data_IF_685925463286
#
_entry.id   IF_685925463286
#
_cell.length_a   1.000
_cell.length_b   1.000
_cell.length_c   1.000
_cell.angle_alpha   90.00
_cell.angle_beta   90.00
_cell.angle_gamma   90.00
#
_symmetry.space_group_name_H-M   'P 1'
#
loop_
_entity.id
_entity.type
_entity.pdbx_description
1 polymer ?
#
# COMPACT_ATOMS: atom_id res chain seq x y z
N UNK A 1 11.06 -4.80 24.48
CA UNK A 1 10.26 -3.70 23.73
C UNK A 1 9.05 -4.93 23.84
N UNK A 2 7.93 -4.49 24.18
CA UNK A 2 5.96 -5.10 23.86
C UNK A 2 6.26 -4.65 22.48
N UNK A 3 4.84 -5.21 22.35
CA UNK A 3 4.18 -4.97 20.98
C UNK A 3 3.37 -3.64 21.23
N UNK A 4 3.02 -3.15 22.34
CA UNK A 4 2.42 -1.77 22.04
C UNK A 4 3.12 -0.66 21.96
N UNK A 5 4.71 -0.91 22.16
CA UNK A 5 6.12 0.35 22.46
C UNK A 5 6.26 -0.11 20.61
N UNK A 6 6.46 -0.87 20.03
CA UNK A 6 6.72 -1.01 18.69
C UNK A 6 5.57 -0.52 17.90
N UNK A 7 4.27 -0.87 18.27
CA UNK A 7 2.82 0.15 17.66
C UNK A 7 3.58 1.25 17.91
N UNK A 8 3.59 2.17 18.71
CA UNK A 8 3.97 3.50 19.15
C UNK A 8 5.12 3.76 18.12
N UNK A 9 6.33 3.16 18.54
CA UNK A 9 7.57 3.65 17.23
C UNK A 9 7.31 3.88 15.77
N UNK A 10 6.37 3.13 15.37
CA UNK A 10 5.59 3.00 14.30
C UNK A 10 4.92 4.12 14.25
N UNK A 11 3.88 4.59 14.86
CA UNK A 11 3.03 5.70 14.94
C UNK A 11 4.24 6.68 14.78
N UNK A 12 4.82 7.15 15.69
CA UNK A 12 5.88 8.03 15.60
C UNK A 12 6.51 8.32 14.50
N UNK A 13 7.51 7.26 14.03
CA UNK A 13 7.69 7.23 12.68
C UNK A 13 7.00 8.02 11.34
N UNK A 14 6.00 7.47 11.18
CA UNK A 14 4.67 7.50 10.37
C UNK A 14 4.23 8.96 10.23
N UNK A 15 3.67 9.55 11.16
CA UNK A 15 3.43 11.09 11.80
C UNK A 15 4.24 11.53 12.12
N UNK A 16 5.27 11.86 11.76
CA UNK A 16 6.57 12.96 11.48
C UNK A 16 5.92 14.33 10.83
N UNK A 17 5.98 15.38 11.88
CA UNK A 17 5.58 16.70 11.02
C UNK A 17 6.24 17.26 9.41
N UNK A 18 5.26 18.29 8.88
CA UNK A 18 5.75 18.01 7.31
C UNK A 18 6.04 17.11 6.28
N UNK A 19 5.77 16.04 6.94
CA UNK A 19 5.82 14.32 5.85
C UNK A 19 4.47 13.59 5.90
N UNK A 20 4.70 13.29 4.92
CA UNK A 20 3.04 12.51 4.16
C UNK A 20 3.64 10.83 4.37
N UNK A 21 2.97 10.37 3.52
CA UNK A 21 2.70 8.68 3.27
C UNK A 21 2.43 8.58 1.89
N UNK A 22 3.51 8.39 1.20
CA UNK A 22 3.59 7.75 -0.75
C UNK A 22 2.35 6.65 -0.48
N UNK A 23 1.73 6.84 -1.29
CA UNK A 23 0.79 5.65 -2.17
C UNK A 23 1.36 4.91 -3.60
N UNK A 24 2.18 3.87 -3.51
CA UNK A 24 2.79 3.31 -4.30
C UNK A 24 2.14 1.97 -4.10
N UNK A 25 0.97 1.49 -3.90
CA UNK A 25 0.22 0.61 -3.59
C UNK A 25 -0.51 0.09 -5.21
N UNK A 26 -0.39 0.64 -6.52
CA UNK A 26 -1.33 0.16 -7.63
C UNK A 26 -1.51 -0.84 -7.11
N UNK A 27 -2.71 -1.50 -7.79
CA UNK A 27 -2.72 -2.82 -8.14
C UNK A 27 -2.60 -3.12 -9.78
N UNK A 28 -2.00 -4.56 -10.17
CA UNK A 28 -1.28 -4.67 -11.19
C UNK A 28 -2.94 -3.63 -12.46
N UNK A 29 -3.86 -4.12 -12.71
CA UNK A 29 -4.80 -3.61 -13.35
C UNK A 29 -4.70 -2.06 -13.04
N UNK A 30 -4.31 -1.40 -12.04
CA UNK A 30 -4.68 0.07 -11.94
C UNK A 30 -2.87 0.50 -12.69
N UNK A 31 -1.74 -0.03 -12.49
CA UNK A 31 -0.44 0.26 -12.80
C UNK A 31 -1.12 0.70 -14.67
N UNK A 32 -1.38 -1.01 -15.03
CA UNK A 32 -1.61 -1.09 -16.22
C UNK A 32 -2.27 0.00 -16.94
N UNK A 33 -3.25 0.64 -16.57
CA UNK A 33 -3.97 1.59 -17.27
C UNK A 33 -3.54 2.85 -17.10
N UNK A 34 -2.32 3.15 -15.86
CA UNK A 34 -1.70 4.05 -16.20
C UNK A 34 -0.41 4.35 -16.98
N UNK A 35 0.38 3.33 -17.35
CA UNK A 35 1.48 2.81 -18.02
C UNK A 35 0.97 2.71 -19.59
N UNK A 36 -0.52 1.97 -19.80
CA UNK A 36 -1.31 2.38 -21.51
C UNK A 36 -1.50 3.71 -21.52
N UNK A 37 -1.70 4.89 -20.36
CA UNK A 37 -1.81 6.32 -20.64
C UNK A 37 -0.46 7.01 -21.95
N UNK A 38 0.77 6.65 -20.93
CA UNK A 38 2.14 6.77 -21.74
C UNK A 38 3.05 6.17 -22.49
N UNK A 39 1.78 4.86 -22.91
CA UNK A 39 2.34 3.87 -24.29
C UNK A 39 3.43 3.15 -23.64
N UNK A 40 3.44 2.47 -22.15
CA UNK A 40 4.06 2.01 -21.54
C UNK A 40 3.84 0.09 -21.47
N UNK A 41 4.16 -0.63 -21.93
CA UNK A 41 3.44 -1.84 -21.40
C UNK A 41 3.92 -2.18 -19.98
N UNK A 42 3.22 -3.03 -19.22
CA UNK A 42 2.46 -3.44 -18.06
C UNK A 42 3.10 -4.16 -18.15
N UNK A 43 4.52 -5.32 -17.31
CA UNK A 43 5.18 -6.17 -17.68
C UNK A 43 5.11 -5.99 -16.23
N UNK A 44 5.49 -7.29 -15.36
CA UNK A 44 6.80 -7.21 -14.27
C UNK A 44 7.63 -6.59 -13.93
N UNK A 45 8.26 -6.41 -15.09
CA UNK A 45 10.05 -5.43 -15.14
C UNK A 45 9.55 -4.21 -15.25
N UNK A 46 8.55 -3.42 -15.73
CA UNK A 46 8.37 -2.03 -15.62
C UNK A 46 7.81 -1.70 -14.52
N UNK A 47 6.35 -2.69 -13.80
CA UNK A 47 6.59 -2.36 -12.91
C UNK A 47 7.49 -1.83 -11.69
N UNK A 48 8.40 -3.01 -11.75
CA UNK A 48 9.30 -3.21 -10.37
C UNK A 48 10.40 -2.12 -10.42
N UNK A 49 10.86 -1.63 -12.44
CA UNK A 49 11.39 -0.04 -12.67
C UNK A 49 10.66 1.20 -11.93
N UNK A 50 9.58 0.95 -12.52
CA UNK A 50 8.48 2.26 -11.76
C UNK A 50 8.42 2.21 -10.15
N UNK A 51 8.53 0.97 -9.95
CA UNK A 51 8.38 1.00 -7.79
C UNK A 51 10.15 1.44 -7.62
N UNK A 52 11.18 1.12 -8.31
CA UNK A 52 12.21 1.48 -7.81
C UNK A 52 12.66 2.81 -7.85
N UNK A 53 12.54 3.23 -8.92
CA UNK A 53 12.59 4.71 -9.64
C UNK A 53 11.88 6.22 -8.31
N UNK A 54 10.36 5.13 -7.94
CA UNK A 54 10.32 6.25 -6.63
C UNK A 54 11.18 5.92 -5.57
N UNK A 55 10.97 4.33 -5.28
CA UNK A 55 12.17 4.54 -3.64
C UNK A 55 13.32 5.12 -3.96
N UNK A 56 14.00 4.49 -5.25
CA UNK A 56 15.52 5.52 -5.07
C UNK A 56 15.72 6.62 -5.26
N UNK A 57 14.26 7.45 -5.39
CA UNK A 57 14.95 9.35 -5.61
C UNK A 57 15.38 9.35 -4.10
N UNK A 58 16.37 10.04 -4.45
CA UNK A 58 17.22 10.79 -3.38
C UNK A 58 16.52 11.96 -2.64
N UNK A 59 16.65 12.39 -1.39
CA UNK A 59 15.93 13.33 -0.56
C UNK A 59 14.33 13.15 -0.52
N UNK A 60 14.02 11.86 -0.64
CA UNK A 60 12.72 11.13 -0.80
C UNK A 60 12.53 11.56 0.89
N UNK A 61 12.98 11.07 1.40
CA UNK A 61 12.92 11.37 3.31
C UNK A 61 12.45 12.68 3.56
N UNK A 62 12.90 13.80 3.25
CA UNK A 62 12.82 15.01 3.83
C UNK A 62 11.29 15.32 4.05
N UNK A 63 10.59 14.31 2.64
CA UNK A 63 8.82 14.94 2.52
C UNK A 63 7.82 13.83 2.91
N UNK A 64 8.93 12.53 2.35
CA UNK A 64 7.87 11.52 2.90
C UNK A 64 8.60 10.47 4.33
N UNK A 65 7.30 10.30 4.92
CA UNK A 65 7.68 8.72 6.33
C UNK A 65 7.35 8.01 6.04
N UNK A 66 6.32 7.28 5.07
CA UNK A 66 6.23 5.94 5.30
C UNK A 66 5.82 5.90 3.40
N UNK A 67 5.94 4.44 2.96
CA UNK A 67 5.38 4.18 1.59
C UNK A 67 4.20 3.19 1.58
N UNK A 68 3.55 3.14 1.08
CA UNK A 68 2.66 2.08 1.24
C UNK A 68 2.90 0.92 -0.28
N UNK A 69 3.15 -0.15 -0.08
CA UNK A 69 3.28 -1.28 -0.86
C UNK A 69 2.04 -2.11 -1.60
N UNK A 70 2.21 -2.58 -2.71
CA UNK A 70 1.71 -3.58 -3.53
C UNK A 70 2.57 -4.72 -2.71
N UNK A 71 1.63 -6.13 -2.76
CA UNK A 71 2.12 -7.24 -2.69
C UNK A 71 3.06 -7.84 -3.24
N UNK A 72 2.91 -7.53 -4.35
CA UNK A 72 4.08 -7.86 -6.05
C UNK A 72 5.49 -7.39 -5.16
N UNK A 73 5.47 -5.88 -4.78
CA UNK A 73 6.53 -5.34 -4.92
C UNK A 73 7.57 -5.85 -3.70
N UNK A 74 6.43 -6.18 -2.40
CA UNK A 74 7.58 -6.77 -1.05
C UNK A 74 8.38 -7.80 -1.28
N UNK A 75 8.31 -8.55 -2.71
CA UNK A 75 9.35 -9.48 -3.62
C UNK A 75 10.37 -9.04 -4.61
N UNK A 76 9.72 -7.91 -5.01
CA UNK A 76 10.66 -7.30 -5.96
C UNK A 76 11.96 -6.82 -5.04
N UNK A 77 12.94 -6.42 -6.00
CA UNK A 77 14.60 -6.17 -6.13
C UNK A 77 14.80 -5.03 -6.83
N UNK A 78 15.90 -3.68 -6.50
CA UNK A 78 16.51 -2.68 -6.84
C UNK A 78 17.45 -3.49 -7.99
N UNK A 79 17.65 -2.70 -8.72
CA UNK A 79 19.17 -2.93 -9.76
C UNK A 79 20.38 -3.91 -9.13
N UNK A 80 20.76 -3.70 -7.93
CA UNK A 80 21.48 -3.82 -7.11
C UNK A 80 21.78 -5.30 -6.10
N UNK A 81 20.12 -5.87 -6.43
CA UNK A 81 19.77 -6.83 -5.82
C UNK A 81 19.25 -6.76 -4.33
N UNK A 82 19.19 -5.31 -4.09
CA UNK A 82 18.27 -4.67 -2.40
C UNK A 82 17.12 -5.01 -3.01
N UNK A 83 16.29 -5.78 -1.93
CA UNK A 83 14.93 -5.85 -1.77
C UNK A 83 13.88 -4.89 -1.71
N UNK A 84 13.05 -4.34 -2.17
CA UNK A 84 12.53 -2.74 -2.58
C UNK A 84 12.07 -2.54 -1.32
N UNK A 85 11.53 -3.49 -0.38
CA UNK A 85 11.15 -2.88 1.11
C UNK A 85 12.41 -2.16 1.98
N UNK A 86 13.63 -3.01 2.06
CA UNK A 86 14.83 -2.91 2.80
C UNK A 86 15.42 -1.43 2.20
N UNK A 87 15.25 -1.27 0.14
CA UNK A 87 15.87 0.27 -0.04
C UNK A 87 14.82 1.15 0.56
N UNK A 88 13.69 1.09 0.97
CA UNK A 88 12.46 2.17 1.52
C UNK A 88 12.92 2.65 2.74
N UNK A 89 13.59 1.43 3.53
CA UNK A 89 13.84 1.51 4.93
C UNK A 89 15.54 2.35 4.75
N UNK A 90 16.47 2.04 3.90
CA UNK A 90 17.55 2.74 3.92
C UNK A 90 17.52 4.16 3.66
N UNK A 91 16.45 4.48 2.51
CA UNK A 91 16.18 6.00 2.53
C UNK A 91 14.77 6.35 3.96
N UNK A 92 15.00 6.12 4.98
CA UNK A 92 14.07 6.58 5.91
C UNK A 92 12.76 6.42 5.80
N UNK A 93 12.45 5.66 4.95
CA UNK A 93 10.72 5.14 5.19
C UNK A 93 10.58 4.24 5.85
N UNK A 94 9.35 4.43 6.35
CA UNK A 94 8.74 3.01 6.84
C UNK A 94 7.93 2.40 5.82
N UNK A 95 8.26 0.80 5.43
CA UNK A 95 7.33 0.49 4.15
C UNK A 95 5.94 -0.28 5.15
N UNK A 96 4.93 0.49 4.16
CA UNK A 96 3.36 -0.64 4.30
C UNK A 96 3.35 -1.14 3.30
N UNK A 97 2.01 -1.93 3.43
CA UNK A 97 1.38 -2.79 2.62
C UNK A 97 0.02 -2.91 2.58
N UNK A 98 -0.84 -2.51 0.91
CA UNK A 98 -1.79 -2.77 1.07
C UNK A 98 -2.59 -4.22 1.11
N UNK A 99 -3.30 -4.10 1.63
CA UNK A 99 -4.10 -5.74 2.30
C UNK A 99 -5.40 -5.90 2.06
N UNK A 100 -6.22 -4.76 1.59
CA UNK A 100 -7.70 -5.10 0.89
C UNK A 100 -7.66 -5.79 -0.20
N UNK A 101 -8.58 -6.62 -0.59
CA UNK A 101 -8.79 -7.25 -1.79
C UNK A 101 -9.83 -7.24 -2.66
N UNK A 102 -9.83 -5.73 -2.43
CA UNK A 102 -10.69 -5.26 -3.55
C UNK A 102 -12.41 -4.99 -3.29
N UNK A 103 -13.12 -5.00 -3.39
CA UNK A 103 -14.37 -4.66 -3.42
C UNK A 103 -16.06 -5.46 -4.28
N UNK A 104 -17.07 -5.32 -3.55
CA UNK A 104 -18.01 -5.87 -4.27
C UNK A 104 -19.42 -5.65 -3.85
N UNK A 105 -20.21 -5.35 -4.68
CA UNK A 105 -21.54 -4.78 -4.03
C UNK A 105 -21.93 -5.46 -3.04
N UNK A 106 -22.58 -4.63 -2.11
CA UNK A 106 -22.87 -5.22 -0.94
C UNK A 106 -24.22 -5.82 -0.86
N UNK A 107 -25.08 -7.09 -0.59
CA UNK A 107 -25.77 -7.77 -0.41
C UNK A 107 -26.84 -6.95 0.47
N UNK A 108 -27.71 -6.69 -0.44
CA UNK A 108 -29.60 -6.12 -0.16
C UNK A 108 -28.97 -4.73 0.03
N UNK A 109 -28.03 -4.07 -0.28
CA UNK A 109 -27.94 -2.49 -0.78
C UNK A 109 -27.37 -1.86 -1.64
N UNK A 110 -28.57 -1.88 -2.77
CA UNK A 110 -28.29 -1.51 -4.10
C UNK A 110 -27.71 0.19 -4.20
N UNK A 111 -26.07 -0.29 -4.92
CA UNK A 111 -24.92 0.72 -4.68
C UNK A 111 -24.22 1.02 -4.03
N UNK A 112 -24.53 0.01 -2.86
CA UNK A 112 -23.26 0.59 -1.82
C UNK A 112 -22.49 -1.21 -2.06
N UNK A 113 -20.98 -0.80 -1.66
CA UNK A 113 -20.31 -1.87 -1.81
C UNK A 113 -19.26 -2.12 -0.77
N UNK A 114 -18.68 -3.26 -0.50
CA UNK A 114 -18.23 -3.80 0.69
C UNK A 114 -16.90 -4.04 0.13
N UNK A 115 -15.94 -4.08 0.95
CA UNK A 115 -14.43 -4.11 1.13
C UNK A 115 -13.99 -5.28 1.35
N UNK A 116 -13.34 -5.98 0.65
CA UNK A 116 -13.10 -7.77 0.70
C UNK A 116 -11.30 -7.66 1.07
N UNK A 117 -10.88 -8.81 1.98
CA UNK A 117 -10.06 -8.81 2.07
C UNK A 117 -9.83 -9.55 4.01
N UNK A 118 -10.72 -9.53 4.51
CA UNK A 118 -10.40 -9.77 6.13
C UNK A 118 -10.46 -11.32 6.10
N UNK A 119 -10.91 -12.04 5.28
CA UNK A 119 -10.51 -13.76 5.53
C UNK A 119 -8.62 -13.89 5.22
N UNK A 120 -8.28 -15.07 6.32
CA UNK A 120 -6.84 -15.56 6.21
C UNK A 120 -5.83 -14.19 6.61
N UNK A 121 -6.07 -12.63 6.87
CA UNK A 121 -6.12 -11.61 6.83
C UNK A 121 -4.33 -11.85 8.01
N UNK A 122 -4.38 -11.88 9.34
CA UNK A 122 -3.75 -12.43 10.11
C UNK A 122 -2.46 -13.30 9.48
N UNK A 123 -2.86 -14.36 8.69
CA UNK A 123 -1.83 -15.25 7.97
C UNK A 123 -1.02 -14.40 7.34
N UNK A 124 -1.78 -13.79 6.21
CA UNK A 124 -1.18 -12.80 5.53
C UNK A 124 0.07 -12.29 5.79
N UNK A 125 -0.69 -11.30 6.95
CA UNK A 125 0.28 -9.94 7.72
C UNK A 125 1.43 -10.51 8.09
N UNK A 126 1.45 -12.16 8.62
CA UNK A 126 2.52 -12.43 9.29
C UNK A 126 3.57 -12.28 8.05
N UNK A 127 3.49 -12.94 7.21
CA UNK A 127 4.28 -12.92 5.72
C UNK A 127 4.30 -11.59 5.37
N UNK A 128 3.97 -10.70 5.77
CA UNK A 128 4.09 -9.30 4.91
C UNK A 128 4.77 -8.18 6.17
N UNK A 129 4.88 -8.89 7.44
CA UNK A 129 5.84 -8.11 8.50
C UNK A 129 7.48 -9.28 8.21
N UNK A 130 6.94 -10.40 8.01
CA UNK A 130 8.62 -11.18 7.40
C UNK A 130 9.20 -10.21 6.20
N UNK A 131 8.97 -10.13 5.18
CA UNK A 131 9.25 -9.35 4.15
C UNK A 131 9.13 -7.72 4.50
N UNK A 132 9.25 -7.06 5.29
CA UNK A 132 9.77 -6.03 5.83
C UNK A 132 8.63 -5.36 5.90
N UNK A 133 6.85 -5.37 5.72
CA UNK A 133 6.32 -4.21 5.85
C UNK A 133 5.82 -3.91 7.97
N UNK A 134 5.80 -3.06 7.65
CA UNK A 134 5.62 -2.10 9.09
C UNK A 134 4.13 -1.76 9.76
N UNK A 135 3.55 -1.04 8.69
CA UNK A 135 2.12 -0.55 8.98
C UNK A 135 1.22 -1.76 7.41
N UNK A 136 -0.30 -1.72 7.87
CA UNK A 136 -0.64 -2.30 6.64
C UNK A 136 -2.10 -1.13 6.37
N UNK A 137 -2.35 -0.81 5.40
CA UNK A 137 -3.60 -0.03 4.74
C UNK A 137 -4.61 -0.77 4.04
N UNK A 138 -5.99 -0.36 4.35
CA UNK A 138 -6.82 -1.11 4.37
C UNK A 138 -7.66 0.44 3.39
N UNK A 139 -8.82 -0.17 2.39
CA UNK A 139 -9.17 0.85 1.69
C UNK A 139 -11.07 0.23 2.28
N UNK A 140 -11.73 1.36 2.48
CA UNK A 140 -12.95 1.38 3.01
C UNK A 140 -13.39 2.33 1.90
N UNK A 141 -15.04 1.68 0.81
CA UNK A 141 -14.83 2.71 -0.12
C UNK A 141 -16.75 3.07 0.08
N UNK A 142 -17.68 4.24 0.14
CA UNK A 142 -18.61 4.79 -0.14
C UNK A 142 -19.20 5.41 -0.91
N UNK A 143 -20.51 4.98 -1.53
CA UNK A 143 -21.04 5.86 -2.96
C UNK A 143 -21.54 6.91 -2.47
N UNK A 144 -21.72 8.00 -2.34
CA UNK A 144 -22.36 9.07 -1.54
C UNK A 144 -22.81 9.88 -3.08
N UNK A 145 -24.47 9.86 -2.49
CA UNK A 145 -25.36 10.72 -3.06
C UNK A 145 -26.72 10.97 -1.76
N UNK A 146 -27.87 11.68 -2.54
CA UNK A 146 -28.98 11.97 -1.56
C UNK A 146 -29.30 10.43 -0.63
N UNK A 147 -29.04 9.76 -0.88
CA UNK A 147 -29.54 8.08 -1.07
C UNK A 147 -28.24 7.22 -0.57
N UNK A 148 -27.16 7.51 -0.81
CA UNK A 148 -25.79 6.22 -0.32
C UNK A 148 -25.09 7.14 0.47
N UNK A 149 -24.26 6.50 1.35
CA UNK A 149 -24.35 5.59 1.57
C UNK A 149 -25.97 5.21 2.49
N UNK A 150 -26.19 3.48 2.33
CA UNK A 150 -27.19 3.24 2.65
C UNK A 150 -26.94 2.78 4.50
N UNK A 151 -28.21 2.77 5.44
CA UNK A 151 -27.63 2.53 7.10
C UNK A 151 -26.61 0.61 7.02
N UNK A 152 -27.12 0.62 6.12
CA UNK A 152 -26.76 -1.04 6.33
C UNK A 152 -24.83 -0.68 5.97
N UNK A 153 -24.45 0.00 5.15
CA UNK A 153 -23.08 0.54 4.57
C UNK A 153 -22.38 1.26 5.57
N UNK A 154 -23.08 1.96 6.37
CA UNK A 154 -22.18 2.73 7.76
C UNK A 154 -21.84 1.58 8.88
#
# INVERSE_FOLDING_TARGET
MDARDRLQVTVDLLVQAGKGILAADESGPTIAKRFKAIGVESTEESRRAYRNLLLATPGLSAFISGVILYEETLLQRAEDGVPLPELALRQGLVPGIKVDAGKIALAHAPGDEITQGLDGLAKRLGVYKEQGARFAKWRAVYNVSDTLPSRLAI
#
